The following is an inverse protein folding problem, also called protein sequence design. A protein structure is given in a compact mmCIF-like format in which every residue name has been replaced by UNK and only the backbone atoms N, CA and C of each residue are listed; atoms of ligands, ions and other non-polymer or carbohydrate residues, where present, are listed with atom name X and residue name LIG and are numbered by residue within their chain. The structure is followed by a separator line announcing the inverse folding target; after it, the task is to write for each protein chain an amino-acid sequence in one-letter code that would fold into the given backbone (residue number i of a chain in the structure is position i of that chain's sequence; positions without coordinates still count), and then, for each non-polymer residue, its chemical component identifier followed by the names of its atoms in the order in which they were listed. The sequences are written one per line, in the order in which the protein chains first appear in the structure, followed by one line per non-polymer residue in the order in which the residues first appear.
data_IF_217774356827
#
_entry.id   IF_217774356827
#
_cell.length_a   1.000
_cell.length_b   1.000
_cell.length_c   1.000
_cell.angle_alpha   90.00
_cell.angle_beta   90.00
_cell.angle_gamma   90.00
#
_symmetry.space_group_name_H-M   'P 1'
#
loop_
_entity.id
_entity.type
_entity.pdbx_description
1 polymer ?
#
# COMPACT_ATOMS: atom_id res chain seq x y z
N UNK A 1 27.09 -48.28 52.69
CA UNK A 1 26.42 -47.45 52.79
C UNK A 1 25.69 -46.22 52.07
N UNK A 2 24.44 -46.02 53.00
CA UNK A 2 23.71 -45.42 52.04
C UNK A 2 23.90 -43.88 52.57
N UNK A 3 24.79 -42.99 52.14
CA UNK A 3 24.47 -41.51 52.25
C UNK A 3 22.71 -40.92 52.12
N UNK A 4 21.85 -40.88 53.43
CA UNK A 4 20.92 -40.00 53.41
C UNK A 4 21.44 -38.53 53.10
N UNK A 5 20.36 -38.17 52.32
CA UNK A 5 20.97 -36.72 52.09
C UNK A 5 19.10 -36.16 52.67
N UNK A 6 18.93 -35.25 53.61
CA UNK A 6 18.56 -35.06 54.09
C UNK A 6 17.75 -33.42 53.23
N UNK A 7 16.65 -33.29 53.38
CA UNK A 7 15.83 -32.06 52.29
C UNK A 7 16.32 -30.89 52.50
N UNK A 8 17.53 -30.39 53.87
CA UNK A 8 18.03 -29.09 53.93
C UNK A 8 19.42 -29.01 53.15
N UNK A 9 20.42 -30.13 53.13
CA UNK A 9 21.79 -30.32 52.24
C UNK A 9 20.94 -30.63 50.87
N UNK A 10 20.37 -30.91 50.52
CA UNK A 10 19.55 -31.11 48.81
C UNK A 10 18.95 -29.34 48.76
N UNK A 11 18.46 -29.01 49.24
CA UNK A 11 18.26 -27.24 48.84
C UNK A 11 19.22 -26.19 48.94
N UNK A 12 20.52 -27.06 49.94
CA UNK A 12 21.41 -25.99 49.74
C UNK A 12 22.73 -26.25 48.84
N UNK A 13 22.28 -27.32 47.92
CA UNK A 13 23.31 -28.30 46.94
C UNK A 13 22.25 -27.28 45.27
N UNK A 14 21.03 -26.77 45.76
CA UNK A 14 20.37 -26.41 44.78
C UNK A 14 20.69 -24.95 44.24
N UNK A 15 20.49 -24.02 45.56
CA UNK A 15 20.67 -22.61 45.82
C UNK A 15 22.52 -22.21 44.96
N UNK A 16 23.20 -22.99 45.66
CA UNK A 16 24.56 -22.70 45.20
C UNK A 16 24.96 -23.24 43.15
N UNK A 17 23.86 -23.94 43.11
CA UNK A 17 24.18 -23.79 41.68
C UNK A 17 23.14 -22.75 40.61
N UNK A 18 22.55 -21.96 41.34
CA UNK A 18 21.78 -20.99 40.96
C UNK A 18 22.19 -19.62 40.77
N UNK A 19 23.73 -19.85 41.31
CA UNK A 19 24.09 -18.57 41.46
C UNK A 19 25.06 -17.82 40.21
N UNK A 20 25.51 -19.12 39.27
CA UNK A 20 26.89 -19.41 38.10
C UNK A 20 26.18 -19.21 36.67
N UNK A 21 25.16 -18.97 36.77
CA UNK A 21 24.53 -18.73 34.88
C UNK A 21 24.10 -17.48 35.00
N UNK A 22 25.64 -16.98 34.35
CA UNK A 22 25.51 -15.50 33.52
C UNK A 22 24.30 -15.49 32.56
N UNK A 23 23.87 -14.19 33.14
CA UNK A 23 22.35 -13.82 32.51
C UNK A 23 22.78 -13.39 30.72
N UNK A 24 22.66 -14.69 29.85
CA UNK A 24 22.99 -14.67 28.80
C UNK A 24 21.60 -14.69 28.34
N UNK A 25 20.74 -13.41 28.07
CA UNK A 25 19.81 -13.42 26.95
C UNK A 25 18.36 -14.17 27.18
N UNK A 26 17.09 -13.89 28.15
CA UNK A 26 16.02 -13.65 27.64
C UNK A 26 15.82 -13.78 26.51
N UNK A 27 16.32 -13.69 25.62
CA UNK A 27 16.44 -13.05 24.06
C UNK A 27 15.88 -14.41 23.35
N UNK A 28 15.38 -15.73 23.87
CA UNK A 28 15.39 -16.34 23.24
C UNK A 28 14.08 -17.04 23.16
N UNK A 29 13.01 -16.21 21.72
CA UNK A 29 11.95 -16.12 21.19
C UNK A 29 11.22 -15.12 21.88
N UNK A 30 11.53 -13.51 21.49
CA UNK A 30 10.57 -12.54 21.12
C UNK A 30 10.25 -13.41 19.64
N UNK A 31 8.53 -14.01 19.26
CA UNK A 31 7.93 -13.71 18.47
C UNK A 31 8.61 -12.91 17.12
N UNK A 32 8.90 -13.20 16.55
CA UNK A 32 8.99 -11.83 15.08
C UNK A 32 7.88 -11.92 15.07
N UNK A 33 7.32 -10.45 14.94
CA UNK A 33 6.26 -10.14 14.62
C UNK A 33 6.35 -9.93 13.03
N UNK A 34 5.10 -10.18 12.42
CA UNK A 34 5.08 -10.24 10.72
C UNK A 34 4.64 -8.68 10.78
N UNK A 35 5.50 -8.72 9.37
CA UNK A 35 5.73 -7.28 8.06
C UNK A 35 4.02 -7.23 7.60
N UNK A 36 4.24 -6.06 7.03
CA UNK A 36 2.98 -5.70 6.47
C UNK A 36 3.48 -5.30 5.11
N UNK A 37 2.23 -5.40 4.02
CA UNK A 37 2.94 -4.44 2.44
C UNK A 37 1.74 -4.39 1.85
N UNK A 38 1.60 -3.26 1.77
CA UNK A 38 0.02 -3.11 0.52
C UNK A 38 0.40 -2.60 -0.06
N UNK A 39 0.12 -2.70 -1.41
CA UNK A 39 0.14 -2.17 -3.02
C UNK A 39 -0.97 -1.77 -3.19
N UNK A 40 -1.11 -0.35 -3.67
CA UNK A 40 -2.32 0.21 -3.49
C UNK A 40 -1.95 0.88 -5.01
N UNK A 41 -3.42 0.60 -5.80
CA UNK A 41 -3.16 1.07 -7.37
C UNK A 41 -4.46 2.35 -7.24
N UNK A 42 -4.03 3.07 -8.59
CA UNK A 42 -5.10 4.26 -8.75
C UNK A 42 -5.28 4.01 -9.85
N UNK A 43 -7.19 4.22 -9.92
CA UNK A 43 -7.87 4.22 -11.00
C UNK A 43 -8.41 2.76 -11.15
N UNK A 44 -7.40 1.73 -11.21
CA UNK A 44 -7.89 0.03 -11.48
C UNK A 44 -9.16 -0.31 -11.28
N UNK A 45 -9.79 -0.92 -12.50
CA UNK A 45 -11.02 -1.32 -12.39
C UNK A 45 -11.35 -3.09 -11.62
N UNK A 46 -11.80 -3.23 -11.64
CA UNK A 46 -12.48 -4.72 -10.87
C UNK A 46 -11.60 -5.94 -11.73
N UNK A 47 -11.85 -5.63 -13.05
CA UNK A 47 -11.78 -6.73 -14.27
C UNK A 47 -10.45 -6.63 -15.15
N UNK A 48 -9.64 -5.68 -13.76
CA UNK A 48 -8.13 -5.06 -14.46
C UNK A 48 -6.99 -6.05 -14.09
N UNK A 49 -7.39 -7.31 -13.69
CA UNK A 49 -6.38 -8.30 -13.01
C UNK A 49 -6.57 -9.28 -13.67
N UNK A 50 -6.01 -10.57 -14.26
CA UNK A 50 -6.07 -12.01 -14.79
C UNK A 50 -6.97 -12.36 -14.09
N UNK A 51 -6.94 -12.60 -13.10
CA UNK A 51 -7.80 -13.95 -12.06
C UNK A 51 -9.06 -13.14 -11.69
N UNK A 52 -9.68 -11.53 -12.29
CA UNK A 52 -10.54 -11.31 -11.97
C UNK A 52 -11.03 -10.78 -13.32
N UNK A 53 -10.97 -11.37 -14.53
CA UNK A 53 -11.42 -11.77 -16.00
C UNK A 53 -10.75 -10.58 -16.86
N UNK A 54 -9.24 -10.24 -17.09
CA UNK A 54 -9.02 -9.38 -17.59
C UNK A 54 -8.49 -9.46 -18.80
N UNK A 55 -8.44 -9.31 -19.96
CA UNK A 55 -8.22 -9.53 -21.43
C UNK A 55 -7.35 -8.95 -21.92
N UNK A 56 -6.41 -9.17 -22.86
CA UNK A 56 -5.92 -8.48 -23.64
C UNK A 56 -4.34 -7.91 -23.15
N UNK A 57 -3.56 -8.48 -21.77
CA UNK A 57 -2.66 -7.80 -21.18
C UNK A 57 -2.74 -9.34 -20.23
N UNK A 58 -1.74 -9.89 -19.05
CA UNK A 58 -1.12 -10.96 -18.60
C UNK A 58 -0.79 -10.07 -17.30
N UNK A 59 -1.30 -10.55 -16.01
CA UNK A 59 -0.62 -10.48 -14.78
C UNK A 59 -0.52 -11.46 -14.00
N UNK A 60 0.79 -12.25 -14.77
CA UNK A 60 1.12 -13.51 -13.84
C UNK A 60 1.39 -13.34 -12.25
N UNK A 61 1.89 -11.91 -11.57
CA UNK A 61 2.65 -12.41 -10.63
C UNK A 61 1.36 -11.72 -9.56
N UNK A 62 -0.04 -11.39 -9.97
CA UNK A 62 -0.80 -11.29 -9.17
C UNK A 62 -1.81 -12.32 -9.47
N UNK A 63 -1.87 -12.56 -11.04
CA UNK A 63 -2.62 -14.44 -10.37
C UNK A 63 -1.81 -15.49 -9.80
N UNK A 64 -0.87 -15.53 -9.76
CA UNK A 64 -0.12 -16.56 -9.19
C UNK A 64 -0.33 -16.17 -7.13
N UNK A 65 -0.44 -14.69 -6.85
CA UNK A 65 -0.36 -14.30 -5.87
C UNK A 65 -1.89 -14.65 -5.08
N UNK A 66 -2.97 -14.45 -6.14
CA UNK A 66 -4.35 -15.35 -5.73
C UNK A 66 -4.29 -16.80 -5.87
N UNK A 67 -3.47 -17.46 -6.61
CA UNK A 67 -3.38 -19.03 -6.43
C UNK A 67 -2.64 -19.56 -4.98
N UNK A 68 -1.75 -18.51 -4.85
CA UNK A 68 -0.67 -18.69 -3.49
C UNK A 68 -1.82 -18.23 -2.24
N UNK A 69 -2.40 -17.49 -2.36
CA UNK A 69 -3.34 -16.97 -1.51
C UNK A 69 -4.65 -16.43 -1.22
N UNK A 70 -5.54 -15.18 -1.37
CA UNK A 70 -6.99 -15.23 -1.18
C UNK A 70 -7.18 -14.42 -1.96
N UNK A 71 -8.15 -14.63 -2.72
CA UNK A 71 -8.85 -13.30 -3.88
C UNK A 71 -10.13 -13.33 -2.89
N UNK A 72 -10.88 -12.03 -3.11
CA UNK A 72 -12.00 -11.53 -2.77
C UNK A 72 -12.68 -10.86 -3.59
N UNK A 73 -14.49 -11.32 -3.73
CA UNK A 73 -15.08 -10.82 -4.86
C UNK A 73 -15.87 -9.62 -4.14
N UNK A 74 -16.15 -9.55 -2.97
CA UNK A 74 -16.87 -7.93 -2.43
C UNK A 74 -15.84 -7.21 -1.41
N UNK A 75 -14.49 -6.84 -1.82
CA UNK A 75 -13.96 -6.29 -1.59
C UNK A 75 -14.27 -4.16 -1.61
N UNK A 76 -14.20 -3.24 -0.88
CA UNK A 76 -14.80 -2.06 -1.03
C UNK A 76 -14.33 -1.46 -0.33
N UNK A 77 -14.13 0.16 -1.36
CA UNK A 77 -13.16 1.48 -0.93
C UNK A 77 -14.60 2.02 -0.32
N UNK A 78 -14.42 3.01 0.79
CA UNK A 78 -15.21 3.95 1.84
C UNK A 78 -15.62 5.13 0.76
N UNK A 79 -15.10 5.19 -0.05
CA UNK A 79 -15.59 6.35 -1.05
C UNK A 79 -14.55 6.03 -2.74
N UNK A 80 -15.33 6.36 -3.72
CA UNK A 80 -14.54 6.14 -5.23
C UNK A 80 -13.97 7.28 -5.59
N UNK A 81 -13.00 7.54 -4.67
CA UNK A 81 -12.10 9.19 -5.23
C UNK A 81 -11.00 9.17 -4.64
N UNK A 82 -9.67 9.35 -5.03
CA UNK A 82 -8.47 9.42 -4.27
C UNK A 82 -7.80 9.35 -2.95
N UNK A 83 -8.16 10.73 -2.98
CA UNK A 83 -7.93 11.56 -1.31
C UNK A 83 -8.95 10.70 -0.18
N UNK A 84 -10.26 10.53 -0.49
CA UNK A 84 -10.83 10.25 0.01
C UNK A 84 -11.09 8.42 0.52
N UNK A 85 -10.53 7.69 -0.46
CA UNK A 85 -9.92 6.42 -0.20
C UNK A 85 -9.19 6.31 0.59
N UNK A 86 -7.81 7.00 -0.44
CA UNK A 86 -6.63 6.77 0.36
C UNK A 86 -6.69 7.40 2.09
N UNK A 87 -7.21 8.22 2.55
CA UNK A 87 -7.49 8.36 4.00
C UNK A 87 -8.14 7.18 4.85
N UNK A 88 -9.58 6.93 4.06
CA UNK A 88 -10.09 5.71 4.59
C UNK A 88 -8.97 4.57 4.90
N UNK A 89 -8.37 3.87 4.20
CA UNK A 89 -7.09 3.27 3.63
C UNK A 89 -6.09 3.30 5.13
N UNK A 90 -5.78 4.41 5.63
CA UNK A 90 -4.86 5.06 6.55
C UNK A 90 -5.20 4.97 7.27
N UNK A 91 -6.50 5.38 7.88
CA UNK A 91 -6.67 5.88 9.22
C UNK A 91 -7.98 4.86 9.87
N UNK A 92 -8.64 3.86 8.70
CA UNK A 92 -9.74 3.11 9.19
C UNK A 92 -10.70 3.73 9.47
N UNK A 93 -10.95 5.20 9.20
CA UNK A 93 -11.74 5.84 9.11
C UNK A 93 -13.10 5.88 7.70
N UNK A 94 -14.27 6.23 7.82
CA UNK A 94 -14.97 7.24 6.72
C UNK A 94 -14.40 8.33 6.44
N UNK A 95 -14.06 8.83 4.96
CA UNK A 95 -13.44 10.25 4.53
C UNK A 95 -14.11 11.39 5.38
N UNK A 96 -15.35 11.24 5.75
CA UNK A 96 -16.37 12.29 6.22
C UNK A 96 -15.67 12.48 7.39
N UNK A 97 -15.39 11.76 8.47
CA UNK A 97 -15.01 11.87 9.80
C UNK A 97 -13.83 11.88 9.94
N UNK A 98 -12.86 11.88 8.43
CA UNK A 98 -11.40 13.07 9.02
C UNK A 98 -11.21 13.77 8.04
N UNK A 99 -12.63 14.74 7.32
CA UNK A 99 -12.86 15.77 6.74
C UNK A 99 -12.21 16.13 5.41
N UNK A 100 -12.10 14.98 5.04
CA UNK A 100 -10.90 14.37 3.58
C UNK A 100 -12.54 14.42 2.73
N UNK A 101 -12.82 15.14 1.49
CA UNK A 101 -13.67 14.94 0.47
C UNK A 101 -13.37 15.12 -0.85
N UNK A 102 -13.36 14.28 -1.43
CA UNK A 102 -13.05 13.84 -2.95
C UNK A 102 -11.71 13.85 -2.83
N UNK A 103 -11.22 15.01 -4.12
CA UNK A 103 -9.50 14.89 -4.15
C UNK A 103 -8.99 15.96 -4.09
N UNK A 104 -7.79 15.90 -3.24
CA UNK A 104 -7.20 17.35 -2.81
C UNK A 104 -6.17 17.75 -4.12
N UNK A 105 -6.65 18.46 -4.61
CA UNK A 105 -5.75 19.36 -5.39
C UNK A 105 -4.34 20.79 -5.21
N UNK A 106 -3.68 20.83 -5.92
CA UNK A 106 -2.21 21.48 -5.46
C UNK A 106 -2.19 22.99 -4.64
N UNK A 107 -3.34 23.31 -4.50
CA UNK A 107 -4.12 24.29 -4.06
C UNK A 107 -4.85 24.27 -2.75
N UNK A 108 -4.63 22.78 -2.40
CA UNK A 108 -5.65 22.92 -0.98
C UNK A 108 -4.66 23.11 0.10
N UNK A 109 -5.51 23.92 0.94
CA UNK A 109 -4.33 24.59 2.50
C UNK A 109 -4.79 23.07 3.12
N UNK A 110 -5.61 22.31 2.94
CA UNK A 110 -5.90 20.94 4.08
C UNK A 110 -5.28 19.65 3.40
N UNK A 111 -4.83 18.80 4.78
CA UNK A 111 -4.35 17.48 4.36
C UNK A 111 -5.04 16.59 5.56
N UNK A 112 -5.06 15.73 5.81
CA UNK A 112 -4.96 14.63 6.82
C UNK A 112 -4.49 15.11 8.39
N UNK A 113 -5.75 15.51 9.06
CA UNK A 113 -5.31 16.03 10.69
C UNK A 113 -4.24 15.20 11.37
N UNK A 114 -3.13 15.76 11.79
CA UNK A 114 -2.39 15.13 12.62
C UNK A 114 -2.54 14.43 13.35
N UNK A 115 -3.84 14.77 14.05
CA UNK A 115 -4.66 14.17 14.96
C UNK A 115 -5.20 12.58 14.93
N UNK A 116 -4.86 12.33 14.02
CA UNK A 116 -5.63 11.16 13.11
C UNK A 116 -4.35 9.97 12.93
N UNK A 117 -4.98 9.18 14.11
CA UNK A 117 -3.74 7.93 13.78
C UNK A 117 -3.48 7.27 12.83
N UNK A 118 -2.76 6.82 12.03
CA UNK A 118 -2.57 6.36 10.66
C UNK A 118 -2.31 4.58 10.74
N UNK A 119 -2.31 4.03 10.38
CA UNK A 119 -1.53 2.65 10.49
C UNK A 119 -0.01 2.46 10.87
N UNK A 120 0.67 3.21 10.32
CA UNK A 120 2.08 3.59 10.30
C UNK A 120 2.41 3.83 12.10
N UNK A 121 1.31 5.23 12.69
CA UNK A 121 1.73 5.03 13.83
C UNK A 121 1.10 4.36 15.11
N UNK A 122 -0.02 4.04 14.65
CA UNK A 122 -0.63 2.13 14.90
C UNK A 122 0.68 1.35 15.51
N UNK A 123 1.74 1.07 14.39
CA UNK A 123 2.39 0.18 13.80
C UNK A 123 3.55 0.79 14.87
N UNK A 124 4.25 1.71 15.11
CA UNK A 124 4.82 2.37 15.82
C UNK A 124 5.00 1.73 17.20
N UNK A 125 3.57 1.91 17.78
CA UNK A 125 3.67 1.25 19.35
C UNK A 125 4.45 0.02 19.30
N UNK A 126 4.55 -0.63 18.01
CA UNK A 126 5.25 -2.23 18.39
C UNK A 126 6.83 -2.07 17.44
N UNK A 127 7.71 -0.82 17.14
CA UNK A 127 8.74 -0.79 16.63
C UNK A 127 8.69 -1.31 15.20
N UNK A 128 8.09 -1.00 14.09
CA UNK A 128 7.91 -0.90 13.22
C UNK A 128 8.69 0.47 12.72
N UNK A 129 9.36 -0.15 11.86
CA UNK A 129 9.99 0.68 10.61
C UNK A 129 9.20 0.98 9.89
N UNK A 130 8.63 2.08 8.76
CA UNK A 130 7.29 2.55 8.27
C UNK A 130 7.88 3.10 7.06
N UNK A 131 7.83 2.23 5.28
CA UNK A 131 8.15 2.85 4.00
C UNK A 131 6.88 3.66 3.15
N UNK A 132 6.69 4.32 2.56
CA UNK A 132 6.06 5.05 1.85
C UNK A 132 6.42 5.09 0.24
N UNK A 133 6.12 4.78 -0.53
CA UNK A 133 7.02 4.79 -2.11
C UNK A 133 5.54 5.06 -3.33
N UNK A 134 5.35 6.33 -3.72
CA UNK A 134 4.45 6.48 -4.34
C UNK A 134 3.29 7.50 -3.94
N UNK A 135 2.29 7.53 -4.53
CA UNK A 135 1.32 8.57 -4.45
C UNK A 135 0.57 8.88 -2.97
N UNK A 136 1.10 10.07 -2.25
CA UNK A 136 0.13 10.32 -0.60
C UNK A 136 -0.84 10.98 -0.86
N UNK A 137 -1.19 11.71 -1.36
CA UNK A 137 -2.64 12.82 -2.01
C UNK A 137 -3.32 13.24 -0.62
N UNK A 138 -2.91 13.20 0.63
CA UNK A 138 -3.36 13.43 2.10
C UNK A 138 -2.80 14.83 2.27
N UNK A 139 -2.93 15.84 1.35
CA UNK A 139 -1.64 17.02 1.95
C UNK A 139 -0.48 17.22 0.82
N UNK A 140 -0.56 18.32 1.08
CA UNK A 140 1.20 18.36 0.32
C UNK A 140 1.98 19.62 0.83
N UNK A 141 1.20 20.70 1.83
CA UNK A 141 2.39 21.07 2.63
C UNK A 141 2.51 20.19 3.32
N UNK A 142 4.08 20.99 4.27
CA UNK A 142 4.95 19.54 5.04
C UNK A 142 4.46 19.12 6.03
N UNK A 143 3.82 19.93 6.83
CA UNK A 143 2.69 19.55 7.99
C UNK A 143 1.77 18.46 7.31
N UNK A 144 1.48 17.79 6.42
CA UNK A 144 1.00 17.03 5.88
C UNK A 144 1.36 16.02 5.21
N UNK A 145 2.57 16.40 5.11
CA UNK A 145 3.51 15.06 4.61
C UNK A 145 3.57 13.73 5.51
N UNK A 146 4.37 12.52 4.59
CA UNK A 146 4.07 11.39 5.17
C UNK A 146 4.78 11.08 6.40
N UNK A 147 5.93 11.90 6.37
CA UNK A 147 6.65 12.00 7.94
C UNK A 147 5.97 12.46 8.99
N UNK A 148 5.38 12.93 8.97
CA UNK A 148 4.33 13.88 10.40
C UNK A 148 2.74 12.67 10.44
N UNK A 149 2.88 11.59 9.78
CA UNK A 149 2.26 10.71 9.57
C UNK A 149 2.63 9.33 10.24
N UNK A 150 3.79 8.88 11.07
CA UNK A 150 4.45 7.36 10.73
C UNK A 150 4.92 6.81 10.49
N UNK A 151 5.64 7.82 8.83
CA UNK A 151 6.49 7.25 7.93
C UNK A 151 7.94 7.54 8.36
N UNK A 152 9.20 6.62 8.28
CA UNK A 152 10.22 6.84 7.99
C UNK A 152 10.64 7.54 6.76
N UNK A 153 10.55 6.82 5.54
CA UNK A 153 10.25 6.61 4.20
C UNK A 153 9.55 6.78 3.15
N UNK A 154 10.06 7.96 2.62
CA UNK A 154 9.13 8.66 1.93
C UNK A 154 9.71 8.90 0.25
N UNK A 155 9.50 8.63 -0.85
CA UNK A 155 9.52 8.68 -2.12
C UNK A 155 8.32 8.90 -2.69
N UNK A 156 7.91 10.02 -3.44
CA UNK A 156 6.38 10.18 -4.71
C UNK A 156 6.05 11.13 -4.64
N UNK A 157 4.67 11.21 -5.09
CA UNK A 157 4.03 12.18 -5.47
C UNK A 157 3.08 12.95 -4.10
N UNK A 158 3.29 14.14 -3.91
CA UNK A 158 2.27 14.35 -3.19
C UNK A 158 0.38 14.55 -3.09
N UNK A 159 0.41 14.79 -4.66
CA UNK A 159 -1.12 14.63 -5.22
C UNK A 159 -0.79 13.71 -6.52
N UNK A 160 -2.61 14.20 -7.11
CA UNK A 160 -2.52 12.89 -8.24
C UNK A 160 -1.54 13.38 -9.74
N UNK A 161 -0.96 12.42 -10.26
CA UNK A 161 0.01 12.86 -11.37
C UNK A 161 -0.78 13.47 -12.98
N UNK A 162 -1.94 13.87 -12.41
CA UNK A 162 -2.85 14.39 -13.51
C UNK A 162 -2.80 15.76 -13.35
N UNK A 163 -2.56 16.21 -11.52
CA UNK A 163 -2.59 17.55 -11.16
C UNK A 163 -1.50 18.54 -11.56
N UNK A 164 -1.25 18.62 -12.93
CA UNK A 164 -0.27 19.53 -13.68
C UNK A 164 -0.28 20.46 -15.17
N UNK A 165 -0.08 21.40 -15.78
CA UNK A 165 -0.47 22.16 -16.39
C UNK A 165 -0.52 21.32 -17.68
N UNK A 166 -0.48 19.99 -17.76
CA UNK A 166 -0.50 19.53 -18.85
C UNK A 166 -2.38 18.36 -18.87
N UNK A 167 -2.75 18.15 -20.22
CA UNK A 167 -3.44 17.35 -20.31
C UNK A 167 -2.86 16.13 -20.05
N UNK A 168 -3.89 14.60 -20.43
CA UNK A 168 -3.72 13.53 -20.38
C UNK A 168 -3.23 12.62 -21.53
N UNK A 169 -2.85 13.88 -22.93
CA UNK A 169 -3.08 13.18 -23.97
C UNK A 169 -1.72 13.99 -24.34
N UNK A 170 -0.65 14.70 -23.38
CA UNK A 170 0.78 15.87 -23.55
C UNK A 170 0.14 17.70 -23.72
N UNK A 171 -1.06 17.63 -24.41
CA UNK A 171 -1.44 18.44 -24.85
C UNK A 171 -1.70 19.96 -23.78
N UNK A 172 -0.88 20.96 -23.89
CA UNK A 172 -0.65 21.75 -22.83
C UNK A 172 -2.43 22.35 -22.40
N UNK A 173 -2.92 22.79 -21.10
CA UNK A 173 -3.88 23.03 -20.49
C UNK A 173 -4.11 24.71 -21.22
N UNK A 174 -5.27 24.82 -21.49
CA UNK A 174 -5.75 26.08 -22.11
C UNK A 174 -5.84 27.52 -20.43
N UNK A 175 -5.20 27.97 -21.17
CA UNK A 175 -5.22 29.77 -20.16
C UNK A 175 -6.22 29.83 -19.09
N UNK A 176 -7.53 29.79 -19.74
CA UNK A 176 -8.75 29.75 -18.95
C UNK A 176 -9.09 28.83 -18.40
N UNK A 177 -8.17 27.48 -18.10
CA UNK A 177 -8.74 26.33 -17.32
C UNK A 177 -8.03 26.42 -15.79
N UNK A 178 -9.05 26.24 -15.20
CA UNK A 178 -8.09 25.76 -13.62
C UNK A 178 -6.70 25.52 -13.78
N UNK A 179 -6.76 23.97 -14.56
CA UNK A 179 -5.27 23.27 -14.22
C UNK A 179 -4.15 23.95 -15.40
N UNK A 180 -4.43 25.15 -15.53
CA UNK A 180 -2.86 26.17 -15.89
C UNK A 180 -2.44 26.60 -14.82
N UNK A 181 -3.60 26.84 -13.88
CA UNK A 181 -2.67 27.33 -12.34
C UNK A 181 -1.75 26.58 -11.57
N UNK A 182 -2.29 25.24 -12.15
CA UNK A 182 -1.55 23.93 -11.57
C UNK A 182 0.73 24.41 -11.29
N UNK A 183 1.12 23.68 -10.60
CA UNK A 183 2.34 23.76 -10.58
C UNK A 183 2.65 22.92 -11.43
N UNK A 184 4.17 22.77 -12.12
CA UNK A 184 4.76 20.99 -12.71
C UNK A 184 4.71 20.18 -10.90
N UNK A 185 4.63 18.99 -11.67
CA UNK A 185 4.41 17.67 -10.25
C UNK A 185 6.31 17.79 -9.48
N UNK A 186 5.93 17.95 -8.46
CA UNK A 186 7.00 17.62 -7.52
C UNK A 186 6.95 16.52 -7.49
N UNK A 187 8.38 15.84 -7.10
CA UNK A 187 8.55 14.74 -6.63
C UNK A 187 9.93 14.85 -5.64
N UNK A 188 8.74 14.09 -4.50
CA UNK A 188 9.56 14.36 -2.94
C UNK A 188 9.97 13.40 -2.42
N UNK A 189 11.42 13.45 -1.67
CA UNK A 189 12.13 12.43 -1.04
C UNK A 189 12.29 12.88 0.94
N UNK A 190 11.79 12.46 1.45
CA UNK A 190 11.50 12.63 2.41
C UNK A 190 10.24 13.93 2.67
N UNK A 191 10.72 15.13 2.64
CA UNK A 191 10.46 16.45 3.18
C UNK A 191 10.72 17.70 1.95
N UNK A 192 11.61 16.95 1.05
CA UNK A 192 12.54 17.81 -0.26
C UNK A 192 11.87 17.60 -1.35
N UNK A 193 11.39 18.68 -2.33
CA UNK A 193 11.45 18.32 -3.72
C UNK A 193 12.92 18.28 -4.13
N UNK A 194 12.74 16.88 -4.75
CA UNK A 194 14.03 16.68 -5.37
C UNK A 194 14.45 16.35 -6.47
N UNK A 195 13.00 16.60 -7.72
CA UNK A 195 12.54 16.71 -8.80
C UNK A 195 11.49 17.14 -9.03
N UNK A 196 11.23 18.08 -9.99
CA UNK A 196 10.32 19.09 -10.67
C UNK A 196 9.93 17.85 -12.62
N UNK A 197 9.01 16.97 -12.32
CA UNK A 197 8.58 16.38 -13.75
C UNK A 197 7.87 17.65 -14.37
N UNK A 198 8.17 18.10 -15.83
CA UNK A 198 7.75 18.65 -16.48
C UNK A 198 7.28 18.54 -18.24
N UNK A 199 7.25 16.84 -18.25
CA UNK A 199 7.50 16.35 -19.32
C UNK A 199 6.44 14.79 -19.13
N UNK A 200 5.49 14.34 -20.18
CA UNK A 200 4.65 12.79 -20.13
C UNK A 200 5.59 12.13 -19.44
N UNK A 201 7.02 12.24 -20.42
CA UNK A 201 7.99 11.02 -20.21
C UNK A 201 8.80 10.84 -19.35
N UNK A 202 8.59 11.91 -18.14
CA UNK A 202 9.12 11.78 -16.67
C UNK A 202 8.08 11.17 -16.02
N UNK A 203 6.68 10.63 -16.32
CA UNK A 203 5.81 9.73 -15.65
C UNK A 203 6.27 8.74 -15.87
N UNK A 204 7.14 8.00 -17.31
CA UNK A 204 7.12 6.98 -17.58
C UNK A 204 7.71 5.85 -16.34
N UNK A 205 9.17 6.40 -15.96
CA UNK A 205 9.51 6.13 -14.53
C UNK A 205 8.94 6.10 -13.99
N UNK A 206 7.84 6.27 -13.01
CA UNK A 206 7.56 6.36 -12.08
C UNK A 206 7.25 4.96 -11.26
N UNK A 207 6.74 4.25 -11.48
CA UNK A 207 6.31 2.79 -11.16
C UNK A 207 7.62 1.97 -10.62
N UNK A 208 8.64 1.98 -11.77
CA UNK A 208 9.77 1.36 -11.79
C UNK A 208 10.96 1.71 -10.56
N UNK A 209 10.72 3.55 -10.41
CA UNK A 209 11.58 4.02 -9.20
C UNK A 209 10.97 3.77 -8.15
N UNK A 210 9.44 3.59 -8.10
CA UNK A 210 8.68 3.16 -6.33
C UNK A 210 9.13 1.67 -6.42
N UNK A 211 9.08 0.84 -7.15
CA UNK A 211 9.40 -0.61 -7.31
C UNK A 211 10.65 -0.21 -6.82
N UNK A 212 11.51 0.24 -7.28
CA UNK A 212 13.31 0.19 -6.45
C UNK A 212 13.16 0.54 -5.22
N UNK A 213 12.89 1.47 -5.15
CA UNK A 213 12.59 1.99 -3.57
C UNK A 213 12.14 0.82 -2.53
N UNK A 214 11.11 0.57 -3.25
CA UNK A 214 10.52 -0.69 -2.40
C UNK A 214 11.04 -1.63 -1.82
N UNK A 215 11.84 -2.18 -2.88
CA UNK A 215 13.19 -3.41 -3.20
C UNK A 215 14.03 -2.91 -1.76
N UNK A 216 14.36 -1.87 -2.10
CA UNK A 216 15.72 -1.58 -0.93
C UNK A 216 15.44 -1.29 0.16
N UNK A 217 13.92 -0.80 0.36
CA UNK A 217 13.54 -1.08 1.79
C UNK A 217 13.06 -2.20 2.51
N UNK A 218 12.77 -3.25 1.79
CA UNK A 218 12.53 -4.40 2.33
C UNK A 218 13.94 -5.02 2.65
N UNK A 219 15.36 -4.72 1.66
CA UNK A 219 16.78 -5.60 1.77
C UNK A 219 17.13 -4.71 3.21
N UNK A 220 16.71 -3.07 3.03
CA UNK A 220 17.41 -2.51 4.59
C UNK A 220 16.64 -3.25 5.89
N UNK A 221 15.42 -3.49 5.65
CA UNK A 221 14.68 -4.06 7.36
C UNK A 221 14.69 -5.19 6.97
N UNK A 222 15.38 -6.02 6.63
CA UNK A 222 14.54 -7.48 6.37
C UNK A 222 14.95 -8.05 8.06
N UNK A 223 15.63 -7.48 8.65
CA UNK A 223 15.98 -8.09 9.85
C UNK A 223 15.11 -7.39 11.03
N UNK A 224 14.08 -6.66 11.11
CA UNK A 224 13.08 -6.11 11.72
C UNK A 224 11.90 -5.61 11.21
N UNK A 225 10.67 -5.74 12.12
CA UNK A 225 9.30 -5.82 11.30
C UNK A 225 9.06 -4.16 10.61
N UNK A 226 8.88 -4.30 9.85
CA UNK A 226 8.43 -3.12 8.62
C UNK A 226 6.94 -3.23 7.60
N UNK A 227 6.24 -2.25 8.15
CA UNK A 227 5.36 -1.73 7.21
C UNK A 227 5.81 -1.12 5.62
N UNK A 228 5.11 -1.50 4.59
CA UNK A 228 5.63 -1.22 3.55
C UNK A 228 4.22 -0.53 3.17
N UNK A 229 3.89 0.35 2.34
CA UNK A 229 2.63 1.09 1.53
C UNK A 229 3.54 1.33 0.33
N UNK A 230 2.87 1.04 -0.93
CA UNK A 230 3.06 1.13 -2.05
C UNK A 230 2.30 1.67 -3.26
N UNK A 231 1.80 2.75 -3.01
CA UNK A 231 0.75 3.62 -3.39
C UNK A 231 1.13 4.30 -5.09
N UNK A 232 1.01 3.17 -5.96
CA UNK A 232 1.02 3.35 -7.28
C UNK A 232 0.59 4.56 -7.71
N UNK A 233 0.98 5.98 -8.32
CA UNK A 233 0.15 6.68 -9.49
C UNK A 233 -0.53 6.20 -10.45
N UNK A 234 -0.26 5.03 -11.09
CA UNK A 234 -0.51 4.69 -12.33
C UNK A 234 -1.69 3.50 -11.59
N UNK A 235 -2.44 3.16 -12.36
CA UNK A 235 -2.76 2.93 -13.87
C UNK A 235 -4.06 4.28 -14.02
N UNK A 236 -3.56 5.36 -13.13
CA UNK A 236 -4.80 6.64 -13.46
C UNK A 236 -3.45 7.54 -14.57
N UNK A 237 -4.41 8.20 -15.23
CA UNK A 237 -4.01 9.00 -16.26
C UNK A 237 -3.78 10.41 -15.71
N UNK A 238 -2.59 10.84 -16.72
CA UNK A 238 -1.80 10.14 -17.80
C UNK A 238 -1.03 9.46 -17.42
N UNK A 239 -1.20 8.08 -18.65
CA UNK A 239 -0.63 6.90 -17.76
C UNK A 239 0.77 7.45 -18.69
N UNK A 240 1.72 6.78 -17.62
CA UNK A 240 3.19 6.50 -17.59
C UNK A 240 3.29 4.91 -17.67
N UNK A 241 4.60 4.66 -18.34
CA UNK A 241 4.80 3.01 -18.94
C UNK A 241 5.98 3.45 -19.27
N UNK A 242 7.30 2.64 -18.55
CA UNK A 242 8.94 2.34 -19.06
C UNK A 242 9.03 1.66 -20.51
N UNK A 243 10.13 1.98 -21.02
CA UNK A 243 10.26 1.32 -22.22
C UNK A 243 10.39 -0.39 -22.30
N UNK A 244 10.41 -0.83 -21.48
CA UNK A 244 10.39 -2.39 -20.73
C UNK A 244 8.89 -2.78 -21.25
N UNK A 245 7.86 -2.12 -20.95
CA UNK A 245 6.45 -2.75 -20.83
C UNK A 245 5.92 -1.79 -22.41
N UNK A 246 6.03 -0.84 -22.72
CA UNK A 246 5.74 0.14 -23.81
C UNK A 246 5.40 -1.05 -24.76
N UNK A 247 4.10 -1.02 -25.48
CA UNK A 247 3.85 -1.57 -26.93
C UNK A 247 4.00 -3.38 -26.53
N UNK A 248 3.69 -3.91 -25.76
CA UNK A 248 3.39 -5.28 -24.80
C UNK A 248 2.36 -5.99 -24.92
N UNK A 249 1.46 -5.01 -24.66
CA UNK A 249 -0.57 -5.43 -24.17
C UNK A 249 -0.91 -5.49 -25.65
N UNK A 250 -1.98 -5.85 -25.90
CA UNK A 250 -2.96 -5.81 -27.31
C UNK A 250 -4.45 -4.39 -26.28
N UNK A 251 -4.06 -4.12 -25.17
CA UNK A 251 -4.94 -3.26 -24.48
C UNK A 251 -4.13 -1.79 -24.50
N UNK A 252 -3.18 -1.17 -25.47
CA UNK A 252 -2.58 -0.31 -25.99
C UNK A 252 -1.95 0.10 -24.19
N UNK A 253 -1.58 1.46 -24.20
CA UNK A 253 -0.86 2.09 -23.30
C UNK A 253 -1.06 1.52 -21.50
N UNK A 254 -2.88 1.29 -21.67
CA UNK A 254 -3.63 1.09 -20.58
C UNK A 254 -3.00 -0.48 -19.69
N UNK A 255 -2.73 -1.52 -20.90
CA UNK A 255 -2.32 -2.66 -20.32
C UNK A 255 -1.40 -2.79 -20.40
N UNK A 256 0.04 -2.03 -20.92
CA UNK A 256 1.31 -1.69 -20.72
C UNK A 256 1.61 -1.62 -19.08
N UNK A 257 0.84 -0.44 -18.81
CA UNK A 257 0.66 -0.21 -17.89
C UNK A 257 0.72 -0.75 -16.28
N UNK A 258 -0.72 -1.80 -16.42
CA UNK A 258 -0.82 -3.05 -15.79
C UNK A 258 0.02 -4.19 -15.77
N UNK A 259 0.81 -4.25 -16.45
CA UNK A 259 1.97 -5.28 -16.47
C UNK A 259 3.12 -4.88 -16.11
N UNK A 260 3.30 -3.85 -16.57
CA UNK A 260 4.16 -3.38 -15.02
C UNK A 260 4.46 -3.26 -13.59
N UNK A 261 2.84 -3.08 -13.41
CA UNK A 261 2.23 -2.99 -12.13
C UNK A 261 2.48 -4.51 -11.54
N UNK A 262 2.19 -5.19 -12.31
CA UNK A 262 2.39 -6.99 -12.11
C UNK A 262 3.63 -7.18 -11.89
N UNK A 263 4.16 -6.62 -12.83
CA UNK A 263 6.11 -6.59 -12.62
C UNK A 263 6.90 -6.29 -11.25
N UNK A 264 6.23 -4.81 -10.61
CA UNK A 264 6.41 -4.05 -9.83
C UNK A 264 6.14 -5.36 -8.15
N UNK A 265 4.88 -5.70 -8.10
CA UNK A 265 4.12 -6.85 -7.40
C UNK A 265 5.75 -8.17 -7.29
N UNK A 266 5.90 -8.54 -8.38
CA UNK A 266 7.06 -9.71 -8.94
C UNK A 266 8.19 -9.31 -7.90
N UNK A 267 8.61 -7.86 -8.10
CA UNK A 267 9.88 -7.68 -8.26
C UNK A 267 9.83 -7.64 -6.53
N UNK A 268 8.55 -7.27 -5.77
CA UNK A 268 8.65 -7.27 -4.08
C UNK A 268 8.37 -8.02 -3.72
N UNK A 269 7.40 -9.37 -4.47
CA UNK A 269 7.47 -10.85 -3.64
C UNK A 269 8.50 -11.48 -4.03
N UNK A 270 9.42 -10.84 -5.34
CA UNK A 270 10.83 -12.04 -4.88
C UNK A 270 11.37 -11.67 -4.65
N UNK A 271 11.75 -10.41 -3.98
CA UNK A 271 12.74 -9.78 -2.55
C UNK A 271 12.55 -10.58 -1.28
N UNK A 272 11.03 -11.18 -0.68
CA UNK A 272 10.33 -11.34 0.25
C UNK A 272 10.95 -12.66 0.59
N UNK A 273 10.58 -13.46 -1.14
CA UNK A 273 11.51 -14.78 -0.86
C UNK A 273 12.43 -14.92 -0.52
N UNK A 274 13.49 -13.70 -1.49
CA UNK A 274 15.15 -14.00 -1.29
C UNK A 274 15.65 -14.37 -0.24
N UNK A 275 14.78 -13.05 0.45
CA UNK A 275 14.96 -13.09 2.21
C UNK A 275 14.02 -14.24 3.08
N UNK A 276 13.43 -14.99 2.71
CA UNK A 276 12.85 -15.82 3.90
C UNK A 276 11.67 -14.93 4.64
N UNK A 277 11.28 -13.80 4.15
CA UNK A 277 10.19 -13.08 4.62
C UNK A 277 8.71 -13.67 4.18
N UNK A 278 8.45 -14.48 3.37
CA UNK A 278 6.99 -14.68 3.09
C UNK A 278 6.32 -15.09 3.95
N UNK A 279 7.08 -16.02 5.08
CA UNK A 279 6.06 -16.62 5.89
C UNK A 279 5.68 -15.35 7.18
N UNK A 280 6.23 -14.64 6.84
CA UNK A 280 6.44 -13.56 7.65
C UNK A 280 5.50 -12.18 7.53
N UNK A 281 5.18 -12.05 6.23
CA UNK A 281 4.47 -10.68 5.69
C UNK A 281 2.92 -11.16 5.12
N UNK A 282 2.30 -10.58 5.64
CA UNK A 282 1.54 -10.29 4.72
C UNK A 282 1.45 -9.35 3.93
N UNK A 283 1.21 -9.79 2.58
CA UNK A 283 1.24 -8.82 1.20
C UNK A 283 -0.68 -8.74 0.80
N UNK A 284 -1.05 -7.51 0.43
CA UNK A 284 -2.37 -7.26 0.05
C UNK A 284 -2.17 -6.31 -0.69
N UNK A 285 -3.11 -6.51 -2.33
CA UNK A 285 -2.95 -6.09 -3.09
C UNK A 285 -4.17 -5.49 -3.88
N UNK A 286 -4.91 -3.81 -3.69
CA UNK A 286 -5.84 -4.05 -4.13
C UNK A 286 -5.73 -2.20 -4.75
N UNK A 287 -6.91 -1.51 -5.15
CA UNK A 287 -7.38 0.17 -5.61
C UNK A 287 -7.63 0.67 -4.78
N UNK A 288 -7.66 2.08 -5.28
CA UNK A 288 -8.32 3.44 -4.10
C UNK A 288 -9.30 3.41 -4.81
N UNK A 289 -10.02 3.19 -6.09
CA UNK A 289 -11.27 2.84 -6.69
C UNK A 289 -11.24 1.91 -7.66
N UNK A 290 -12.81 2.40 -8.30
CA UNK A 290 -12.74 1.40 -9.81
C UNK A 290 -11.97 2.88 -11.25
N UNK A 291 -12.33 1.96 -11.84
CA UNK A 291 -11.29 3.16 -13.42
C UNK A 291 -12.31 4.02 -13.85
N UNK A 292 -11.76 5.21 -14.17
CA UNK A 292 -12.19 6.44 -14.50
C UNK A 292 -12.51 6.26 -16.41
N UNK A 293 -13.30 5.61 -16.59
CA UNK A 293 -14.21 5.58 -17.72
C UNK A 293 -14.40 6.76 -18.74
N UNK A 294 -14.33 8.06 -18.39
CA UNK A 294 -14.14 9.13 -19.02
C UNK A 294 -13.10 9.03 -20.00
N UNK A 295 -12.19 8.47 -19.99
CA UNK A 295 -10.32 8.62 -20.60
C UNK A 295 -10.78 6.85 -21.76
N UNK A 296 -11.71 6.98 -21.99
CA UNK A 296 -11.59 5.97 -22.91
C UNK A 296 -10.48 4.71 -23.08
N UNK A 297 -9.63 4.73 -24.23
CA UNK A 297 -8.79 3.73 -24.23
C UNK A 297 -7.50 3.80 -23.07
N UNK A 298 -7.52 4.85 -22.23
CA UNK A 298 -6.55 5.23 -21.27
C UNK A 298 -7.32 5.18 -19.70
N UNK A 299 -8.50 4.32 -19.72
CA UNK A 299 -9.23 3.96 -18.40
C UNK A 299 -9.59 2.32 -18.53
N UNK A 300 -9.56 2.09 -17.17
CA UNK A 300 -9.66 -0.22 -16.88
C UNK A 300 -11.58 -0.24 -17.24
N UNK A 301 -11.23 -1.61 -16.74
CA UNK A 301 -13.06 -1.90 -16.72
C UNK A 301 -12.96 -2.41 -15.27
N UNK A 302 -14.62 -1.66 -15.07
CA UNK A 302 -14.95 -2.46 -14.22
C UNK A 302 -15.62 -4.02 -14.13
N UNK A 303 -15.76 -4.36 -15.39
CA UNK A 303 -16.01 -5.87 -15.67
C UNK A 303 -17.67 -6.32 -15.80
N UNK A 304 -18.15 -6.66 -15.13
CA UNK A 304 -19.79 -6.95 -14.94
C UNK A 304 -20.32 -5.79 -14.00
N UNK A 305 -19.78 -5.03 -13.72
CA UNK A 305 -20.12 -4.13 -12.43
C UNK A 305 -20.37 -2.56 -13.50
N UNK A 306 -21.66 -2.31 -12.69
CA UNK A 306 -22.13 -0.73 -13.27
C UNK A 306 -21.06 0.27 -12.97
N UNK A 307 -20.63 1.13 -14.05
CA UNK A 307 -20.14 2.94 -14.07
C UNK A 307 -18.57 2.19 -13.17
N UNK A 308 -18.00 3.37 -12.87
CA UNK A 308 -16.43 3.21 -12.24
C UNK A 308 -16.55 4.20 -11.12
N UNK A 309 -15.16 4.94 -11.36
CA UNK A 309 -15.17 6.34 -10.35
C UNK A 309 -15.54 7.40 -10.39
N UNK A 310 -15.83 7.95 -9.08
CA UNK A 310 -16.58 8.79 -8.46
C UNK A 310 -18.34 8.92 -8.72
N UNK A 311 -18.72 7.51 -8.65
CA UNK A 311 -20.07 7.11 -8.64
C UNK A 311 -20.01 6.07 -7.54
N UNK A 312 -21.19 5.96 -7.28
CA UNK A 312 -21.85 5.29 -5.63
C UNK A 312 -21.99 3.70 -6.11
N UNK A 313 -22.15 3.20 -7.74
CA UNK A 313 -22.39 2.02 -8.37
C UNK A 313 -21.48 0.85 -7.71
N UNK A 314 -21.39 -0.35 -7.86
CA UNK A 314 -20.55 -1.18 -7.74
C UNK A 314 -19.16 -0.94 -8.46
N UNK A 315 -19.06 -0.47 -10.05
CA UNK A 315 -17.82 -0.53 -10.52
C UNK A 315 -17.10 0.90 -9.99
N UNK A 316 -17.51 2.17 -9.55
CA UNK A 316 -16.81 2.74 -8.70
C UNK A 316 -15.89 2.47 -7.11
N UNK A 317 -16.96 1.50 -6.14
CA UNK A 317 -16.63 0.93 -4.81
C UNK A 317 -16.17 -0.47 -4.82
N UNK A 318 -16.11 -1.07 -5.53
CA UNK A 318 -15.68 -2.69 -5.90
C UNK A 318 -14.80 -2.58 -6.34
N UNK A 319 -13.44 -2.78 -5.72
CA UNK A 319 -11.98 -3.04 -6.24
C UNK A 319 -11.64 -4.31 -6.15
N UNK A 320 -10.73 -4.98 -7.11
CA UNK A 320 -9.66 -6.14 -6.87
C UNK A 320 -8.97 -6.04 -5.87
N UNK A 321 -9.41 -7.23 -4.98
CA UNK A 321 -8.48 -7.43 -3.84
C UNK A 321 -8.02 -8.91 -3.40
N UNK A 322 -6.52 -8.87 -3.53
CA UNK A 322 -5.62 -10.15 -3.28
C UNK A 322 -4.85 -9.86 -1.93
N UNK A 323 -4.97 -11.41 -1.34
CA UNK A 323 -4.09 -11.04 -0.36
C UNK A 323 -3.33 -12.38 -0.01
N UNK A 324 -2.39 -12.20 0.51
CA UNK A 324 -1.05 -13.49 0.35
C UNK A 324 -0.43 -13.65 1.52
N UNK A 325 -0.41 -14.45 2.51
CA UNK A 325 0.07 -14.96 3.69
C UNK A 325 0.61 -16.74 3.91
N UNK A 326 1.75 -17.12 3.15
CA UNK A 326 2.08 -18.04 3.32
C UNK A 326 1.96 -18.97 4.72
N UNK A 327 1.22 -20.30 5.31
CA UNK A 327 1.13 -20.82 6.49
C UNK A 327 0.26 -19.51 7.15
N UNK A 328 -0.50 -18.84 7.01
CA UNK A 328 -1.85 -18.18 7.85
C UNK A 328 -3.34 -17.59 6.73
N UNK A 329 -2.54 -17.67 5.48
CA UNK A 329 -4.26 -17.57 4.62
C UNK A 329 -4.40 -19.00 3.65
N UNK A 330 -4.84 -19.88 3.68
CA UNK A 330 -5.19 -20.73 2.75
C UNK A 330 -4.72 -20.61 1.09
N UNK A 331 -4.43 -21.29 0.15
CA UNK A 331 -3.87 -21.32 -0.72
C UNK A 331 -4.80 -21.63 -2.04
N UNK A 332 -5.19 -20.59 -2.93
CA UNK A 332 -6.12 -20.71 -4.03
C UNK A 332 -8.06 -20.68 -3.53
N UNK A 333 -8.39 -19.80 -2.18
CA UNK A 333 -9.10 -19.68 -1.40
C UNK A 333 -10.02 -18.29 -2.23
N UNK A 334 -11.38 -18.33 -2.05
CA UNK A 334 -12.09 -17.25 -2.39
C UNK A 334 -13.12 -16.61 -1.01
N UNK A 335 -12.68 -15.67 -1.14
CA UNK A 335 -13.80 -14.64 -0.16
C UNK A 335 -14.93 -14.01 -0.98
N UNK A 336 -16.16 -14.40 -0.76
CA UNK A 336 -16.99 -13.62 -0.46
C UNK A 336 -17.92 -13.10 0.12
N UNK A 337 -17.38 -12.61 1.57
CA UNK A 337 -17.57 -11.86 2.43
C UNK A 337 -17.41 -10.31 2.07
N UNK A 338 -18.12 -9.31 2.81
CA UNK A 338 -17.66 -8.15 2.43
C UNK A 338 -16.57 -7.75 3.43
N UNK A 339 -15.83 -7.25 2.79
CA UNK A 339 -14.32 -6.35 3.73
C UNK A 339 -14.34 -4.82 2.83
N UNK A 340 -13.56 -4.53 3.14
CA UNK A 340 -13.12 -3.27 2.80
C UNK A 340 -11.79 -2.27 2.84
N UNK A 341 -10.99 -1.43 2.76
CA UNK A 341 -9.98 -1.09 2.67
C UNK A 341 -10.14 -0.32 4.30
N UNK A 342 -10.99 0.19 5.37
CA UNK A 342 -11.50 0.51 6.65
C UNK A 342 -10.74 -0.55 7.34
N UNK A 343 -11.20 -1.99 7.12
CA UNK A 343 -10.58 -2.83 7.86
C UNK A 343 -8.84 -3.44 7.91
N UNK A 344 -8.43 -2.61 6.96
CA UNK A 344 -6.44 -2.90 7.03
C UNK A 344 -6.05 -2.78 8.54
N UNK A 345 -6.58 -1.35 8.76
CA UNK A 345 -5.77 -0.88 10.18
C UNK A 345 -5.76 -1.86 11.49
N UNK A 346 -7.62 -1.93 11.87
CA UNK A 346 -7.62 -2.69 12.93
C UNK A 346 -7.11 -4.46 12.95
N UNK A 347 -7.40 -4.81 11.66
CA UNK A 347 -6.63 -6.44 11.38
C UNK A 347 -5.15 -6.00 11.61
N UNK A 348 -4.44 -5.14 11.06
CA UNK A 348 -2.90 -5.15 11.38
C UNK A 348 -2.81 -4.50 12.92
N UNK A 349 -3.53 -3.98 13.76
CA UNK A 349 -3.02 -3.93 15.00
C UNK A 349 -3.80 -5.14 15.62
N UNK A 350 -4.87 -5.84 15.22
CA UNK A 350 -5.02 -7.51 15.98
C UNK A 350 -3.90 -8.01 15.65
N UNK A 351 -3.40 -7.99 14.60
CA UNK A 351 -2.57 -9.01 14.66
C UNK A 351 -1.06 -8.61 15.05
N UNK A 352 -0.68 -8.25 15.35
CA UNK A 352 0.57 -7.30 16.13
C UNK A 352 0.14 -7.24 17.59
N UNK A 353 -1.34 -7.23 18.11
CA UNK A 353 -1.41 -6.34 19.14
C UNK A 353 -0.64 -5.14 19.59
N UNK A 354 -0.94 -4.34 18.72
CA UNK A 354 -1.12 -3.11 18.46
C UNK A 354 -2.24 -2.35 19.22
N UNK A 355 -2.27 -1.29 20.39
CA UNK A 355 -3.66 -0.67 20.36
C UNK A 355 -3.92 0.00 19.29
N UNK A 356 -5.54 0.04 19.24
CA UNK A 356 -6.01 1.09 18.21
C UNK A 356 -5.85 2.68 18.63
N UNK A 357 -6.38 3.18 17.56
CA UNK A 357 -6.26 4.71 17.36
C UNK A 357 -7.24 5.39 19.00
N UNK A 358 -6.61 6.57 19.65
CA UNK A 358 -7.48 6.83 20.52
C UNK A 358 -8.43 7.39 19.72
N UNK A 359 -8.55 7.89 18.65
CA UNK A 359 -10.28 8.61 17.99
C UNK A 359 -10.89 7.38 17.64
N UNK A 360 -12.14 6.77 17.96
CA UNK A 360 -13.09 6.17 16.69
C UNK A 360 -12.87 5.71 15.74
N UNK A 361 -12.73 4.59 15.26
CA UNK A 361 -12.47 4.57 13.58
C UNK A 361 -13.57 3.86 13.59
N UNK A 362 -13.90 3.29 12.06
CA UNK A 362 -15.17 2.94 11.26
C UNK A 362 -14.58 1.53 10.96
N UNK A 363 -13.85 0.90 10.75
CA UNK A 363 -13.46 -0.56 10.56
C UNK A 363 -13.62 -1.55 11.45
#
# INVERSE_FOLDING_TARGET
MKLKLNRRDFLKSIGLSAAALPFTSCNLFRKRLPNFVVIFTDDQGYADVGCFGAKGFETPNLDRMAEEGMRFTNFYVSQAVCSASRSSLITGCYPNRVSIYGALGPHAQIGLNPEEETIAEVLKNKEFTCGIFGKWHLGHHKEFLPFQHGFDEYFGLPYSNDMWPVWYDGTPTPEDHNKATYPFLPLIDGNETVEVLTKMEDQDRLTTRYTERAVRFIEKNKDRPFFLYVPHSMPHTPLGVSDKFRGKSQQGKYGDVIMEIDWSVGEILKTLKKHKLEKHTLVVFTSDNGPWMNFGTHAGSAGPLREGKGTSWEGGQRVPCIMRWPGHIPKGTVCDKIASTLDLLPTFAAINGAPLPKNKIDG
#
